data_IF_825524256261
#
_entry.id   IF_825524256261
#
_cell.length_a   1.000
_cell.length_b   1.000
_cell.length_c   1.000
_cell.angle_alpha   90.00
_cell.angle_beta   90.00
_cell.angle_gamma   90.00
#
_symmetry.space_group_name_H-M   'P 1'
#
loop_
_entity.id
_entity.type
_entity.pdbx_description
1 polymer ?
#
# COMPACT_ATOMS: atom_id res chain seq x y z
N UNK A 1 3.22 -1.68 -18.32
CA UNK A 1 3.77 -0.25 -17.67
C UNK A 1 4.46 -0.84 -16.58
N UNK A 2 5.77 0.25 -15.94
CA UNK A 2 6.58 -0.07 -14.58
C UNK A 2 6.00 0.80 -13.78
N UNK A 3 5.68 -0.01 -12.61
CA UNK A 3 5.89 1.06 -11.06
C UNK A 3 7.16 0.77 -10.40
N UNK A 4 7.31 2.24 -9.59
CA UNK A 4 8.48 1.91 -9.25
C UNK A 4 8.08 2.67 -7.71
N UNK A 5 7.45 2.43 -6.54
CA UNK A 5 7.12 2.46 -5.05
C UNK A 5 8.39 3.56 -4.56
N UNK A 6 7.58 4.59 -4.16
CA UNK A 6 8.94 5.43 -3.41
C UNK A 6 8.43 5.92 -1.98
N UNK A 7 7.32 4.95 -1.70
CA UNK A 7 6.53 5.21 -0.33
C UNK A 7 6.28 3.90 -0.05
N UNK A 8 6.33 2.88 1.70
CA UNK A 8 6.34 2.00 2.09
C UNK A 8 4.89 2.10 2.56
N UNK A 9 3.51 2.13 1.68
CA UNK A 9 2.05 1.96 1.99
C UNK A 9 0.62 1.84 0.80
N UNK A 10 0.53 2.55 -0.30
CA UNK A 10 -0.22 2.53 -0.39
C UNK A 10 -0.38 1.08 -1.70
N UNK A 11 0.37 0.47 -1.61
CA UNK A 11 0.93 -1.01 -2.20
C UNK A 11 0.38 -0.69 -3.94
N UNK A 12 -0.10 0.50 -4.52
CA UNK A 12 -0.71 0.18 -5.91
C UNK A 12 -0.06 -0.38 -7.12
N UNK A 13 1.29 -0.55 -7.08
CA UNK A 13 2.02 -1.13 -7.99
C UNK A 13 2.01 -2.35 -7.95
N UNK A 14 0.64 -2.97 -7.27
CA UNK A 14 0.26 -3.89 -7.24
C UNK A 14 -1.23 -4.42 -7.51
N UNK A 15 -2.05 -3.13 -7.35
CA UNK A 15 -3.47 -3.42 -7.18
C UNK A 15 -3.71 -2.71 -9.09
N UNK A 16 -5.31 -3.26 -8.61
CA UNK A 16 -6.29 -2.85 -9.96
C UNK A 16 -6.91 -1.61 -9.54
N UNK A 17 -6.58 -0.65 -8.90
CA UNK A 17 -7.38 0.28 -8.17
C UNK A 17 -6.69 1.56 -8.03
N UNK A 18 -7.24 2.70 -8.92
CA UNK A 18 -6.42 3.69 -9.14
C UNK A 18 -7.79 4.86 -8.48
N UNK A 19 -7.27 6.29 -7.58
CA UNK A 19 -8.05 7.26 -7.12
C UNK A 19 -7.54 8.45 -7.64
N UNK A 20 -8.75 9.10 -7.96
CA UNK A 20 -7.50 10.31 -8.28
C UNK A 20 -8.99 11.68 -7.73
N UNK A 21 -8.76 12.67 -7.48
CA UNK A 21 -9.29 13.68 -6.74
C UNK A 21 -9.68 14.55 -8.01
N UNK A 22 -10.89 15.41 -8.24
CA UNK A 22 -11.33 16.17 -8.68
C UNK A 22 -11.51 17.33 -8.31
N UNK A 23 -10.53 18.37 -8.23
CA UNK A 23 -10.83 19.82 -7.41
C UNK A 23 -11.51 20.93 -7.54
N UNK A 24 -12.61 20.45 -8.77
CA UNK A 24 -13.27 21.14 -9.11
C UNK A 24 -14.63 20.78 -8.63
N UNK A 25 -14.64 19.67 -8.45
CA UNK A 25 -16.00 18.94 -7.61
C UNK A 25 -16.03 18.48 -6.08
N UNK A 26 -14.55 18.19 -5.90
CA UNK A 26 -14.14 18.08 -4.68
C UNK A 26 -14.66 16.51 -4.59
N UNK A 27 -15.04 15.53 -5.42
CA UNK A 27 -14.95 14.11 -5.02
C UNK A 27 -14.08 13.25 -5.50
N UNK A 28 -13.54 12.19 -4.58
CA UNK A 28 -12.47 11.04 -5.10
C UNK A 28 -13.35 10.24 -5.51
N UNK A 29 -12.75 10.17 -7.21
CA UNK A 29 -13.12 8.75 -7.87
C UNK A 29 -12.49 7.90 -7.49
N UNK A 30 -13.19 6.91 -7.86
CA UNK A 30 -12.19 5.34 -7.92
C UNK A 30 -12.32 4.34 -8.97
N UNK A 31 -11.79 4.19 -9.42
CA UNK A 31 -11.22 3.08 -10.62
C UNK A 31 -10.67 1.92 -10.38
N UNK A 32 -11.58 0.48 -10.69
CA UNK A 32 -10.91 -0.38 -10.46
C UNK A 32 -11.02 -1.29 -12.30
N UNK A 33 -9.93 -1.85 -12.69
CA UNK A 33 -10.32 -2.58 -13.55
C UNK A 33 -8.84 -3.35 -13.27
N UNK A 34 -8.65 -4.43 -14.54
CA UNK A 34 -7.49 -5.31 -14.27
C UNK A 34 -6.39 -4.23 -15.43
N UNK A 35 -6.58 -3.80 -16.22
CA UNK A 35 -5.96 -3.09 -17.37
C UNK A 35 -4.98 -1.99 -16.31
N UNK A 36 -5.32 -1.25 -14.89
CA UNK A 36 -4.87 -0.66 -14.48
C UNK A 36 -3.35 -1.53 -13.67
N UNK A 37 -3.61 -2.98 -13.44
CA UNK A 37 -2.52 -3.35 -12.96
C UNK A 37 -0.95 -3.32 -13.85
N UNK A 38 0.02 -2.43 -13.04
CA UNK A 38 1.55 -2.61 -13.08
C UNK A 38 2.05 -3.63 -13.93
N UNK A 39 2.61 -3.96 -15.31
CA UNK A 39 3.10 -5.19 -15.27
C UNK A 39 3.87 -5.20 -14.41
N UNK A 40 4.72 -4.78 -14.16
CA UNK A 40 6.31 -4.69 -13.52
C UNK A 40 6.05 -3.50 -12.51
N UNK A 41 6.18 -4.16 -11.00
CA UNK A 41 6.53 -3.85 -10.20
C UNK A 41 7.98 -3.77 -9.52
N UNK A 42 9.10 -2.66 -9.35
CA UNK A 42 10.23 -2.89 -8.89
C UNK A 42 10.57 -1.99 -7.65
N UNK A 43 10.43 -2.70 -6.32
CA UNK A 43 10.67 -2.14 -5.01
C UNK A 43 11.99 -2.13 -4.70
N UNK A 44 12.36 -0.61 -4.53
CA UNK A 44 13.71 0.14 -3.88
C UNK A 44 13.42 0.12 -2.91
N UNK A 45 14.22 -0.17 -1.55
CA UNK A 45 14.21 0.02 -0.53
C UNK A 45 14.88 1.73 -0.02
N UNK A 46 16.07 2.00 -1.01
CA UNK A 46 16.74 3.19 -0.98
C UNK A 46 15.84 4.53 -1.30
N UNK A 47 14.46 4.37 -1.63
CA UNK A 47 13.89 5.22 -2.43
C UNK A 47 12.70 5.56 -1.43
N UNK A 48 12.92 5.07 -0.21
CA UNK A 48 11.93 5.12 0.95
C UNK A 48 12.54 5.89 2.43
N UNK A 49 13.87 5.64 2.15
CA UNK A 49 14.39 6.30 3.38
C UNK A 49 14.63 7.55 3.75
N UNK A 50 14.13 8.35 2.50
CA UNK A 50 14.30 9.99 2.86
C UNK A 50 12.49 10.19 3.10
N UNK A 51 11.72 9.23 3.02
CA UNK A 51 10.90 10.36 3.61
C UNK A 51 10.83 11.43 5.50
N UNK A 52 10.41 11.77 5.25
CA UNK A 52 9.83 12.74 6.92
C UNK A 52 9.30 11.37 8.14
N UNK A 53 9.85 11.48 9.26
CA UNK A 53 8.93 10.32 9.88
C UNK A 53 7.54 10.57 10.21
N UNK A 54 6.49 11.61 10.03
CA UNK A 54 5.67 11.70 9.98
C UNK A 54 5.02 10.53 8.44
N UNK A 55 5.75 10.79 7.52
CA UNK A 55 5.03 10.19 6.16
C UNK A 55 5.60 8.63 6.45
N UNK A 56 6.74 8.50 6.61
CA UNK A 56 6.42 7.13 7.21
C UNK A 56 5.62 6.06 8.00
N UNK A 57 5.39 7.22 9.09
CA UNK A 57 4.02 6.68 9.99
C UNK A 57 2.84 6.16 9.21
N UNK A 58 2.77 7.09 8.04
CA UNK A 58 1.36 7.28 7.85
C UNK A 58 1.51 6.41 6.91
N UNK A 59 2.01 6.16 5.91
CA UNK A 59 1.77 5.41 4.94
C UNK A 59 2.30 3.93 5.59
N UNK A 60 3.11 3.73 6.64
CA UNK A 60 3.19 2.41 6.83
C UNK A 60 1.31 1.96 8.11
N UNK A 61 0.85 3.27 8.72
CA UNK A 61 -0.59 2.75 9.41
C UNK A 61 -1.84 2.54 7.89
N UNK A 62 -1.44 2.94 6.90
CA UNK A 62 -2.05 2.51 5.17
C UNK A 62 -1.84 1.05 5.26
N UNK A 63 -0.83 0.72 5.41
CA UNK A 63 -0.73 -0.92 4.53
C UNK A 63 -1.13 -1.21 5.91
N UNK A 64 -1.28 -1.59 6.47
CA UNK A 64 -1.64 -1.69 8.05
C UNK A 64 -2.94 -2.56 7.84
N UNK A 65 -3.77 -0.94 7.81
CA UNK A 65 -5.09 -0.66 7.40
C UNK A 65 -5.45 -1.83 6.54
N UNK A 66 -4.92 -1.64 5.34
CA UNK A 66 -4.93 -2.90 3.98
C UNK A 66 -4.68 -4.85 4.47
N UNK A 67 -3.70 -4.54 5.16
CA UNK A 67 -3.44 -5.75 5.95
C UNK A 67 -5.05 -6.47 6.58
N UNK A 68 -5.30 -5.64 7.79
CA UNK A 68 -6.02 -5.95 8.57
C UNK A 68 -7.25 -6.36 7.85
N UNK A 69 -7.53 -5.23 7.23
CA UNK A 69 -9.28 -4.84 5.78
C UNK A 69 -9.19 -6.88 5.24
N UNK A 70 -7.62 -7.03 4.59
CA UNK A 70 -8.18 -8.37 3.54
C UNK A 70 -8.05 -9.23 4.33
N UNK A 71 -7.31 -9.42 5.70
CA UNK A 71 -7.99 -10.60 7.33
C UNK A 71 -9.68 -10.49 6.75
N UNK A 72 -10.17 -10.02 7.03
CA UNK A 72 -11.42 -9.24 7.56
C UNK A 72 -12.17 -9.57 6.16
N UNK A 73 -11.88 -9.16 5.24
CA UNK A 73 -12.33 -9.60 4.23
C UNK A 73 -12.97 -10.68 3.66
N UNK A 74 -14.60 -10.66 3.11
CA UNK A 74 -15.54 -12.04 2.66
C UNK A 74 -14.77 -12.32 1.60
N UNK A 75 -14.21 -11.70 0.83
CA UNK A 75 -13.25 -12.51 0.12
C UNK A 75 -11.81 -13.03 0.20
N UNK A 76 -11.75 -13.36 1.72
CA UNK A 76 -10.12 -13.62 2.21
C UNK A 76 -9.36 -14.97 1.66
N UNK A 77 -8.94 -15.56 1.25
CA UNK A 77 -8.13 -16.60 0.44
C UNK A 77 -7.02 -16.98 1.65
N UNK A 78 -6.77 -18.35 1.80
CA UNK A 78 -5.46 -18.43 2.28
C UNK A 78 -4.27 -17.97 1.80
N UNK A 79 -4.16 -17.45 0.63
CA UNK A 79 -2.92 -16.67 0.22
C UNK A 79 -3.44 -15.26 0.64
N UNK A 80 -3.97 -14.72 0.62
CA UNK A 80 -4.36 -13.19 0.74
C UNK A 80 -4.17 -13.19 2.67
N UNK A 81 -4.95 -14.03 3.07
CA UNK A 81 -4.74 -14.53 4.60
C UNK A 81 -3.12 -13.92 5.51
N UNK A 82 -2.55 -15.44 4.50
CA UNK A 82 -0.92 -15.19 5.02
C UNK A 82 -0.15 -14.15 4.64
N UNK A 83 0.00 -13.46 3.30
CA UNK A 83 0.44 -12.25 2.73
C UNK A 83 -0.20 -11.23 3.74
N UNK A 84 -1.35 -10.96 4.16
CA UNK A 84 -1.62 -10.06 5.28
C UNK A 84 -0.94 -10.36 6.77
N UNK A 85 -1.15 -11.76 7.44
CA UNK A 85 -0.22 -11.74 8.30
C UNK A 85 0.75 -11.09 8.77
N UNK A 86 1.50 -11.83 7.49
CA UNK A 86 2.98 -11.15 7.56
C UNK A 86 3.61 -10.09 7.41
N UNK A 87 1.91 -9.34 6.84
CA UNK A 87 2.60 -7.86 6.10
C UNK A 87 2.27 -7.25 7.75
N UNK A 88 1.14 -7.38 8.58
CA UNK A 88 1.11 -6.66 9.62
C UNK A 88 2.48 -7.17 10.79
N UNK A 89 2.84 -8.52 10.79
CA UNK A 89 3.91 -8.88 11.30
C UNK A 89 5.33 -7.75 11.19
N UNK A 90 5.91 -7.65 10.09
CA UNK A 90 6.50 -6.80 9.82
C UNK A 90 6.45 -5.57 9.34
N UNK A 91 5.33 -5.10 9.66
CA UNK A 91 5.06 -3.55 9.86
C UNK A 91 5.39 -3.67 11.70
N UNK A 92 4.56 -4.39 12.41
CA UNK A 92 4.81 -3.75 13.66
C UNK A 92 5.92 -4.10 14.29
N UNK A 93 6.93 -5.16 13.79
CA UNK A 93 8.60 -5.26 14.33
C UNK A 93 9.45 -4.33 13.78
N UNK A 94 9.18 -3.24 12.86
CA UNK A 94 10.08 -2.52 11.85
C UNK A 94 9.66 -1.14 11.86
N UNK A 95 8.12 -0.98 12.17
CA UNK A 95 7.71 0.43 12.39
C UNK A 95 8.43 1.54 13.04
N UNK A 96 8.95 1.08 14.61
CA UNK A 96 9.26 2.18 15.29
C UNK A 96 10.91 2.24 15.16
N UNK A 97 11.22 1.25 14.33
CA UNK A 97 12.72 1.63 13.52
C UNK A 97 13.03 2.21 12.06
N UNK A 98 11.91 2.16 12.00
CA UNK A 98 11.66 3.53 10.48
C UNK A 98 11.19 4.98 10.70
N UNK A 99 10.99 4.75 11.40
CA UNK A 99 10.32 6.07 12.29
C UNK A 99 11.12 6.58 13.18
N UNK A 100 12.18 6.54 14.00
CA UNK A 100 13.19 6.52 14.46
C UNK A 100 14.34 7.42 13.54
#
# INVERSE_FOLDING_TARGET
>A
NIAIPTTAGTGSETTVAAVVNCPNTHLKYAATDFVLVPHHAVLLPELTTSLPPHITATTAIDALTHAIEALLSINCMTFSQNRALEACALIFDNLPTAYS
#
